data_IF_804992641973
#
_entry.id   IF_804992641973
#
_cell.length_a   1.000
_cell.length_b   1.000
_cell.length_c   1.000
_cell.angle_alpha   90.00
_cell.angle_beta   90.00
_cell.angle_gamma   90.00
#
_symmetry.space_group_name_H-M   'P 1'
#
loop_
_entity.id
_entity.type
_entity.pdbx_description
1 polymer ?
#
# COMPACT_ATOMS: atom_id res chain seq x y z
N UNK A 1 -6.39 -4.81 -14.95
CA UNK A 1 -5.45 -3.68 -14.86
C UNK A 1 -6.22 -2.47 -14.89
N UNK A 2 -6.12 -1.86 -13.29
CA UNK A 2 -6.64 -0.42 -13.12
C UNK A 2 -6.27 0.69 -14.35
N UNK A 3 -7.17 0.83 -15.38
CA UNK A 3 -6.46 1.55 -16.31
C UNK A 3 -6.55 3.07 -15.83
N UNK A 4 -6.52 4.12 -14.87
CA UNK A 4 -6.47 4.72 -14.52
C UNK A 4 -5.44 5.23 -12.65
N UNK A 5 -5.35 4.07 -12.46
CA UNK A 5 -4.47 4.32 -10.93
C UNK A 5 -5.42 4.58 -9.83
N UNK A 6 -4.94 3.82 -8.78
CA UNK A 6 -5.92 4.42 -7.57
C UNK A 6 -5.86 5.68 -7.20
N UNK A 7 -7.25 5.73 -6.87
CA UNK A 7 -7.84 7.13 -6.58
C UNK A 7 -7.48 7.94 -5.18
N UNK A 8 -7.17 9.08 -4.18
CA UNK A 8 -7.27 9.07 -3.09
C UNK A 8 -8.90 10.46 -3.18
N UNK A 9 -10.07 9.98 -2.33
CA UNK A 9 -10.74 10.43 -2.47
C UNK A 9 -10.51 11.49 -1.22
N UNK A 10 -10.26 12.86 -1.87
CA UNK A 10 -10.17 14.04 -0.71
C UNK A 10 -11.94 14.63 -0.95
N UNK A 11 -12.46 15.52 0.12
CA UNK A 11 -12.98 15.63 0.47
C UNK A 11 -13.12 17.48 1.17
N UNK A 12 -11.51 17.76 1.42
CA UNK A 12 -11.09 18.86 1.62
C UNK A 12 -9.72 18.73 0.78
N UNK A 13 -9.07 20.34 0.68
CA UNK A 13 -8.07 20.54 0.61
C UNK A 13 -6.71 20.85 1.32
N UNK A 14 -5.98 19.72 1.11
CA UNK A 14 -4.59 19.53 2.34
C UNK A 14 -4.20 20.91 2.54
N UNK A 15 -3.37 21.03 3.73
CA UNK A 15 -2.47 22.23 3.84
C UNK A 15 -1.39 22.36 3.13
N UNK A 16 -0.63 22.64 2.75
CA UNK A 16 0.33 23.11 1.72
C UNK A 16 2.04 23.40 2.60
N UNK A 17 2.33 22.05 3.05
CA UNK A 17 3.68 22.08 4.39
C UNK A 17 4.70 22.61 3.57
N UNK A 18 5.60 23.81 4.53
CA UNK A 18 6.99 23.95 4.29
C UNK A 18 7.83 22.44 4.55
N UNK A 19 8.39 22.02 3.55
CA UNK A 19 9.09 20.65 4.38
C UNK A 19 10.53 21.12 5.04
N UNK A 20 10.80 22.90 5.37
CA UNK A 20 11.48 22.89 6.07
C UNK A 20 11.68 23.07 7.96
N UNK A 21 10.36 22.86 7.64
CA UNK A 21 9.66 23.02 9.13
C UNK A 21 9.74 21.74 9.65
N UNK A 22 9.84 20.54 9.04
CA UNK A 22 9.95 18.76 9.33
C UNK A 22 10.86 18.78 10.03
N UNK A 23 10.58 17.76 11.13
CA UNK A 23 11.99 17.28 12.27
C UNK A 23 12.63 16.60 11.27
N UNK A 24 14.09 17.07 11.80
CA UNK A 24 15.28 16.81 10.87
C UNK A 24 15.79 14.99 11.33
N UNK A 25 15.53 14.31 10.21
CA UNK A 25 16.01 12.49 10.59
C UNK A 25 17.68 12.78 11.02
N UNK A 26 17.89 11.82 12.01
CA UNK A 26 19.16 11.62 12.32
C UNK A 26 20.16 11.07 11.64
N UNK A 27 21.23 11.28 11.28
CA UNK A 27 22.14 11.03 9.85
C UNK A 27 22.05 9.20 9.63
N UNK A 28 21.77 8.31 11.00
CA UNK A 28 21.72 7.09 10.44
C UNK A 28 19.88 6.71 10.05
N UNK A 29 18.87 7.65 10.73
CA UNK A 29 17.63 7.48 9.96
C UNK A 29 17.37 8.04 8.72
N UNK A 30 18.39 9.14 8.14
CA UNK A 30 18.81 9.48 6.59
C UNK A 30 19.04 8.28 5.90
N UNK A 31 19.92 7.74 5.89
CA UNK A 31 20.90 7.23 5.44
C UNK A 31 20.26 5.59 5.19
N UNK A 32 19.47 5.37 6.34
CA UNK A 32 18.45 4.34 6.08
C UNK A 32 17.78 4.60 5.21
N UNK A 33 16.39 5.70 5.60
CA UNK A 33 15.57 6.22 4.74
C UNK A 33 15.71 6.20 3.14
N UNK A 34 17.45 6.84 2.58
CA UNK A 34 18.21 7.02 1.75
C UNK A 34 17.81 5.52 0.89
N UNK A 35 17.93 4.59 1.66
CA UNK A 35 18.55 3.06 1.23
C UNK A 35 17.33 2.58 0.78
N UNK A 36 16.07 2.76 1.36
CA UNK A 36 14.80 2.05 0.87
C UNK A 36 14.34 3.03 -0.05
N UNK A 37 14.10 4.19 0.12
CA UNK A 37 13.57 5.27 -0.46
C UNK A 37 14.26 4.79 -2.02
N UNK A 38 15.44 4.61 -2.87
CA UNK A 38 16.20 4.50 -3.93
C UNK A 38 16.16 3.04 -4.45
N UNK A 39 15.74 2.12 -3.19
CA UNK A 39 15.11 0.87 -3.95
C UNK A 39 13.69 1.07 -4.43
N UNK A 40 12.97 2.05 -3.87
CA UNK A 40 11.56 2.03 -4.72
C UNK A 40 11.60 2.92 -5.32
N UNK A 41 12.55 3.50 -5.88
CA UNK A 41 12.49 4.42 -7.29
C UNK A 41 13.29 3.31 -8.16
N UNK A 42 13.96 3.03 -7.88
CA UNK A 42 14.35 1.62 -8.78
C UNK A 42 12.96 0.61 -9.16
N UNK A 43 12.13 0.60 -8.42
CA UNK A 43 11.19 -0.46 -8.88
C UNK A 43 10.20 0.41 -9.13
N UNK A 44 9.81 1.64 -9.36
CA UNK A 44 8.74 3.20 -10.40
C UNK A 44 7.80 2.93 -9.23
N UNK A 45 8.23 2.58 -7.74
CA UNK A 45 7.31 3.00 -6.67
C UNK A 45 7.12 4.53 -6.31
N UNK A 46 8.17 4.98 -6.39
CA UNK A 46 8.47 6.54 -6.01
C UNK A 46 9.38 7.15 -7.05
N UNK A 47 8.90 8.21 -7.29
CA UNK A 47 9.67 9.06 -8.46
C UNK A 47 11.12 9.96 -7.60
N UNK A 48 11.93 10.00 -8.53
CA UNK A 48 13.05 11.23 -7.84
C UNK A 48 14.42 10.40 -7.76
N UNK A 49 15.14 10.50 -7.10
CA UNK A 49 15.91 11.68 -6.33
C UNK A 49 15.57 13.27 -7.41
N UNK A 50 14.31 14.55 -6.89
CA UNK A 50 14.56 15.75 -7.59
C UNK A 50 15.29 16.88 -6.00
N UNK A 51 16.07 18.11 -6.86
CA UNK A 51 16.53 19.01 -6.39
C UNK A 51 15.64 19.15 -4.97
N UNK A 52 16.44 19.36 -3.79
CA UNK A 52 15.75 19.48 -2.78
C UNK A 52 14.80 21.12 -2.52
N UNK A 53 15.29 21.78 -3.37
CA UNK A 53 13.93 22.57 -3.51
C UNK A 53 13.21 22.81 -4.82
N UNK A 54 13.02 22.04 -5.23
CA UNK A 54 11.58 21.52 -5.94
C UNK A 54 10.57 21.73 -5.63
N UNK A 55 9.78 22.71 -5.83
CA UNK A 55 8.22 22.66 -5.39
C UNK A 55 7.07 22.23 -5.30
N UNK A 56 6.99 22.36 -7.13
CA UNK A 56 6.15 21.73 -8.12
C UNK A 56 6.58 20.03 -8.56
N UNK A 57 5.20 19.62 -8.58
CA UNK A 57 5.58 18.03 -9.09
C UNK A 57 5.54 17.81 -10.65
N UNK A 58 6.73 17.35 -11.34
CA UNK A 58 7.30 17.27 -12.55
C UNK A 58 6.83 16.72 -13.64
N UNK A 59 5.54 15.77 -12.69
CA UNK A 59 4.23 15.25 -13.86
C UNK A 59 3.12 16.02 -14.14
N UNK A 60 2.73 16.63 -12.96
CA UNK A 60 1.42 17.16 -12.86
C UNK A 60 1.72 18.77 -13.19
N UNK A 61 3.06 19.42 -12.95
CA UNK A 61 3.08 20.31 -13.02
C UNK A 61 2.85 21.52 -11.55
N UNK A 62 1.74 20.66 -10.73
CA UNK A 62 0.92 21.32 -9.76
C UNK A 62 1.99 21.37 -8.14
N UNK A 63 1.85 22.09 -7.47
CA UNK A 63 2.35 22.46 -6.01
C UNK A 63 2.47 20.88 -5.44
N UNK A 64 3.39 20.59 -4.77
CA UNK A 64 3.99 19.30 -4.03
C UNK A 64 3.76 19.83 -2.84
N UNK A 65 2.62 18.69 -1.97
CA UNK A 65 1.87 18.25 -0.86
C UNK A 65 3.64 17.78 -0.07
N UNK A 66 4.03 18.03 0.98
CA UNK A 66 4.72 17.88 1.90
C UNK A 66 4.93 17.09 2.72
N UNK A 67 4.99 16.35 3.51
CA UNK A 67 4.64 15.21 4.48
C UNK A 67 5.90 14.99 5.17
N UNK A 68 6.29 14.52 6.49
CA UNK A 68 7.30 14.28 6.88
C UNK A 68 7.26 12.64 7.17
N UNK A 69 8.76 12.00 6.68
CA UNK A 69 9.26 10.64 6.23
C UNK A 69 9.60 10.64 7.36
N UNK A 70 9.73 9.14 8.20
CA UNK A 70 10.67 8.64 9.15
C UNK A 70 10.77 6.57 8.72
N UNK A 71 11.87 6.31 9.54
CA UNK A 71 11.73 4.98 9.20
C UNK A 71 11.81 3.71 10.50
N UNK A 72 11.06 3.19 10.46
CA UNK A 72 10.71 2.42 11.60
C UNK A 72 11.39 0.79 11.09
N UNK A 73 12.09 0.40 12.47
CA UNK A 73 12.71 -1.25 11.91
C UNK A 73 12.31 -2.37 11.74
N UNK A 74 12.36 -3.01 10.86
CA UNK A 74 11.85 -4.54 10.89
C UNK A 74 12.26 -5.64 11.88
N UNK A 75 11.61 -6.50 11.69
CA UNK A 75 12.24 -7.91 12.65
C UNK A 75 13.24 -8.17 12.13
N UNK A 76 13.92 -8.16 11.31
CA UNK A 76 15.06 -8.65 10.58
C UNK A 76 16.47 -7.58 11.12
N UNK A 77 17.20 -7.48 11.73
CA UNK A 77 17.83 -6.58 12.39
C UNK A 77 18.60 -5.48 11.44
N UNK A 78 18.90 -4.26 11.51
CA UNK A 78 19.89 -3.67 9.89
C UNK A 78 18.71 -3.24 9.21
N UNK A 79 17.20 -3.83 8.76
CA UNK A 79 16.41 -3.43 8.00
C UNK A 79 15.38 -2.59 8.29
N UNK A 80 14.77 -1.71 8.04
CA UNK A 80 13.63 -0.64 7.80
C UNK A 80 12.62 -0.45 6.91
N UNK A 81 11.90 -0.03 7.33
CA UNK A 81 10.45 0.40 6.27
C UNK A 81 10.83 2.22 7.26
N UNK A 82 10.32 2.59 5.46
CA UNK A 82 10.22 3.80 5.30
C UNK A 82 8.72 4.20 5.23
N UNK A 83 8.31 5.38 6.27
CA UNK A 83 6.80 5.35 6.29
C UNK A 83 7.05 7.45 5.73
N UNK A 84 5.77 7.42 5.30
CA UNK A 84 5.45 8.85 5.12
C UNK A 84 4.08 8.92 6.31
N UNK A 85 4.27 10.26 7.10
CA UNK A 85 3.52 10.74 7.75
C UNK A 85 2.11 11.62 7.22
N UNK A 86 1.01 10.86 7.00
CA UNK A 86 0.23 11.24 6.15
C UNK A 86 -0.80 12.11 6.76
N UNK A 87 -0.63 11.83 7.81
CA UNK A 87 -1.47 12.65 9.16
C UNK A 87 -0.58 13.88 10.03
N UNK A 88 0.23 14.67 9.50
CA UNK A 88 1.43 15.33 9.92
C UNK A 88 0.08 17.25 9.11
N UNK A 89 -0.21 17.10 10.42
CA UNK A 89 -1.68 18.85 10.48
C UNK A 89 -1.33 20.24 11.36
N UNK A 90 0.34 19.80 11.31
CA UNK A 90 1.31 20.99 11.99
C UNK A 90 0.73 22.19 11.03
N UNK A 91 0.15 23.48 11.65
CA UNK A 91 -0.45 24.92 10.46
C UNK A 91 -1.47 24.49 9.68
N UNK A 92 -2.41 23.25 9.78
CA UNK A 92 -3.74 23.45 8.85
C UNK A 92 -3.67 21.53 8.99
N UNK A 93 -5.07 21.34 7.97
CA UNK A 93 -5.23 20.07 7.53
C UNK A 93 -4.25 19.22 6.51
N UNK A 94 -4.45 17.78 7.50
CA UNK A 94 -3.22 17.06 6.88
C UNK A 94 -4.29 16.06 5.52
N UNK A 95 -4.05 15.66 4.76
CA UNK A 95 -4.40 14.59 3.80
C UNK A 95 -5.52 14.07 4.27
N UNK A 96 -4.65 12.98 5.77
CA UNK A 96 -6.17 11.89 5.97
C UNK A 96 -6.92 12.75 6.54
N UNK A 97 -6.75 14.17 7.04
CA UNK A 97 -8.24 14.58 7.38
C UNK A 97 -8.96 15.36 6.15
N UNK A 98 -8.50 15.53 5.02
CA UNK A 98 -8.90 15.62 3.73
C UNK A 98 -9.82 14.08 3.29
N UNK A 99 -9.12 13.50 3.61
CA UNK A 99 -9.73 12.18 2.83
C UNK A 99 -11.19 11.88 3.33
N UNK A 100 -12.11 11.35 2.24
CA UNK A 100 -13.72 11.20 2.65
C UNK A 100 -13.37 9.94 3.75
N UNK A 101 -14.28 10.36 4.75
CA UNK A 101 -14.63 8.74 5.62
C UNK A 101 -15.12 7.58 5.43
N UNK A 102 -14.37 6.79 4.98
CA UNK A 102 -14.60 5.29 4.30
C UNK A 102 -14.46 4.42 5.77
N UNK A 103 -15.48 3.83 6.25
CA UNK A 103 -15.83 3.31 7.59
C UNK A 103 -15.02 1.50 6.56
N UNK A 104 -13.90 1.56 6.59
CA UNK A 104 -13.37 0.15 6.67
C UNK A 104 -13.80 -1.17 7.30
N UNK A 105 -15.20 -1.68 6.42
CA UNK A 105 -15.38 -2.96 7.28
C UNK A 105 -14.29 -4.19 6.40
N UNK A 106 -13.44 -4.11 7.38
CA UNK A 106 -12.42 -5.91 7.57
C UNK A 106 -13.83 -6.53 7.67
N UNK A 107 -13.11 -7.82 7.12
CA UNK A 107 -13.63 -8.70 7.43
C UNK A 107 -13.88 -9.08 8.75
N UNK A 108 -14.76 -10.13 8.75
CA UNK A 108 -14.21 -10.29 10.17
C UNK A 108 -13.16 -12.03 10.28
N UNK A 109 -12.73 -11.68 11.94
CA UNK A 109 -11.47 -12.32 11.72
C UNK A 109 -12.57 -14.18 12.09
N UNK A 110 -13.58 -13.96 12.30
CA UNK A 110 -14.49 -15.11 12.31
C UNK A 110 -15.21 -15.73 11.37
N UNK A 111 -15.44 -14.16 10.42
CA UNK A 111 -15.63 -14.72 8.78
C UNK A 111 -14.66 -15.68 8.40
N UNK A 112 -13.41 -14.98 8.16
CA UNK A 112 -12.12 -15.95 7.70
C UNK A 112 -11.62 -17.23 8.34
N UNK A 113 -12.22 -17.49 9.51
CA UNK A 113 -11.67 -18.80 10.05
C UNK A 113 -13.04 -19.63 9.95
N UNK A 114 -13.94 -19.67 9.67
CA UNK A 114 -15.15 -20.57 9.74
C UNK A 114 -14.42 -21.42 8.44
N UNK A 115 -14.38 -20.56 6.98
CA UNK A 115 -13.63 -21.40 6.20
C UNK A 115 -12.44 -22.42 6.25
N UNK A 116 -11.74 -21.76 7.04
CA UNK A 116 -10.87 -23.11 7.70
C UNK A 116 -11.08 -24.36 8.51
N UNK A 117 -11.75 -24.15 9.14
CA UNK A 117 -12.32 -25.27 9.72
C UNK A 117 -13.00 -26.57 9.19
N UNK A 118 -13.11 -26.07 7.82
CA UNK A 118 -13.95 -27.22 7.04
C UNK A 118 -12.81 -27.75 5.95
N UNK A 119 -12.10 -27.31 6.35
CA UNK A 119 -10.96 -27.87 5.56
C UNK A 119 -9.66 -28.33 6.41
N UNK A 120 -9.00 -29.53 5.47
CA UNK A 120 -7.64 -30.32 5.84
C UNK A 120 -6.37 -29.63 6.21
N UNK A 121 -6.04 -28.55 4.83
CA UNK A 121 -4.81 -27.84 4.43
C UNK A 121 -5.19 -26.65 4.17
N UNK A 122 -4.05 -25.95 4.70
CA UNK A 122 -4.62 -24.19 4.61
C UNK A 122 -2.96 -23.71 4.32
N UNK A 123 -2.76 -22.98 3.64
CA UNK A 123 -1.53 -22.11 3.43
C UNK A 123 -1.86 -20.95 3.17
N UNK A 124 -0.46 -19.46 3.06
CA UNK A 124 -0.73 -18.81 3.48
C UNK A 124 0.15 -18.00 2.55
N UNK A 125 -0.65 -16.92 1.94
CA UNK A 125 0.55 -16.17 0.83
C UNK A 125 0.62 -14.91 1.73
N UNK A 126 2.16 -14.04 1.89
CA UNK A 126 1.99 -12.88 1.83
C UNK A 126 2.43 -11.74 0.77
N UNK A 127 1.82 -10.69 0.77
CA UNK A 127 1.82 -9.85 -1.05
C UNK A 127 2.97 -9.13 -0.21
N UNK A 128 4.28 -9.30 -0.87
CA UNK A 128 5.58 -8.15 -0.75
C UNK A 128 4.82 -7.32 -0.94
N UNK A 129 5.09 -6.13 -0.06
CA UNK A 129 4.64 -4.78 -0.15
C UNK A 129 3.51 -4.10 -0.71
N UNK A 130 2.22 -5.24 -0.33
CA UNK A 130 0.49 -5.30 -1.09
C UNK A 130 0.44 -3.78 -1.00
N UNK A 131 0.17 -2.39 -0.34
CA UNK A 131 -0.26 -1.25 -0.94
C UNK A 131 0.61 -0.72 -2.01
N UNK A 132 1.96 -1.18 -2.61
CA UNK A 132 2.98 -0.85 -3.27
C UNK A 132 2.42 -1.07 -4.52
N UNK A 133 1.67 -1.72 -4.57
CA UNK A 133 1.23 -2.68 -5.99
C UNK A 133 0.43 -1.68 -6.22
N UNK A 134 -0.25 -0.70 -5.33
CA UNK A 134 -1.26 0.07 -6.18
C UNK A 134 -0.85 1.79 -6.07
N UNK A 135 -0.97 1.78 -7.89
CA UNK A 135 -0.32 3.11 -8.45
C UNK A 135 -1.48 4.10 -8.13
N UNK A 136 -1.10 5.35 -7.77
CA UNK A 136 -2.17 6.29 -7.85
C UNK A 136 -2.24 6.90 -9.31
N UNK A 137 -3.38 7.55 -9.70
CA UNK A 137 -4.12 8.43 -10.86
C UNK A 137 -2.50 9.49 -11.01
N UNK A 138 -1.99 9.49 -11.98
CA UNK A 138 -1.15 10.29 -12.94
C UNK A 138 -1.47 11.52 -11.63
N UNK A 139 -2.59 12.37 -12.04
CA UNK A 139 -3.05 14.00 -11.37
C UNK A 139 -3.18 13.96 -9.85
N UNK A 140 -2.97 12.79 -9.19
CA UNK A 140 -2.85 13.09 -7.89
C UNK A 140 -1.42 12.44 -7.25
N UNK A 141 -0.70 12.55 -8.31
CA UNK A 141 0.94 12.46 -7.81
C UNK A 141 1.63 13.55 -7.49
N UNK A 142 0.94 14.85 -7.09
CA UNK A 142 1.79 15.60 -6.56
C UNK A 142 1.15 15.58 -4.97
N UNK A 143 0.38 14.77 -4.22
CA UNK A 143 -0.07 14.79 -3.27
C UNK A 143 0.63 14.15 -2.07
N UNK A 144 1.71 13.59 -2.48
CA UNK A 144 2.60 13.21 -1.59
C UNK A 144 4.16 12.92 -1.67
N UNK A 145 4.48 14.09 -1.28
CA UNK A 145 5.83 14.23 -1.62
C UNK A 145 6.37 14.33 -0.05
N UNK A 146 7.74 14.18 0.18
CA UNK A 146 8.31 14.11 1.51
C UNK A 146 10.15 14.43 0.76
N UNK A 147 10.87 15.03 1.93
CA UNK A 147 11.81 15.74 1.36
C UNK A 147 13.19 14.60 2.68
N UNK A 148 14.04 13.92 1.79
CA UNK A 148 15.03 12.67 2.60
C UNK A 148 16.76 13.44 2.06
N UNK A 149 17.47 14.17 3.35
CA UNK A 149 18.14 14.76 2.99
C UNK A 149 18.61 16.02 2.05
N UNK A 150 19.26 16.12 1.06
CA UNK A 150 18.91 17.05 0.47
C UNK A 150 17.57 17.23 -1.42
N UNK A 151 17.34 15.68 -0.94
CA UNK A 151 16.48 15.22 -2.38
C UNK A 151 14.81 15.35 -1.48
N UNK A 152 14.05 15.76 -2.55
CA UNK A 152 12.85 15.29 -2.86
C UNK A 152 12.16 13.73 -3.87
N UNK A 153 11.24 13.58 -3.09
CA UNK A 153 10.88 12.14 -3.26
C UNK A 153 8.99 12.26 -3.37
N UNK A 154 8.25 12.00 -4.51
CA UNK A 154 6.98 12.04 -4.69
C UNK A 154 6.82 10.35 -4.54
N UNK A 155 5.42 10.07 -3.89
CA UNK A 155 5.26 8.54 -4.04
C UNK A 155 4.18 8.26 -5.09
N UNK A 156 4.61 7.46 -5.50
CA UNK A 156 3.64 6.87 -7.49
C UNK A 156 2.71 5.65 -7.08
N UNK A 157 3.36 5.34 -5.96
CA UNK A 157 2.05 3.93 -5.36
C UNK A 157 1.16 5.05 -3.74
N UNK A 158 0.51 3.94 -3.45
CA UNK A 158 -0.37 3.97 -2.36
C UNK A 158 0.45 4.03 -0.89
N UNK A 159 0.13 4.76 0.46
CA UNK A 159 1.44 5.16 1.64
C UNK A 159 0.77 3.88 2.26
N UNK A 160 1.28 3.04 3.24
CA UNK A 160 0.61 2.76 4.69
C UNK A 160 0.47 3.79 5.26
N UNK A 161 0.95 5.05 5.39
CA UNK A 161 0.56 5.91 6.15
C UNK A 161 -1.44 6.65 5.48
N UNK A 162 -1.67 6.52 4.89
CA UNK A 162 -3.12 6.72 4.08
C UNK A 162 -4.06 6.12 4.58
N UNK A 163 -4.64 6.89 5.14
CA UNK A 163 -6.21 6.47 5.90
C UNK A 163 -6.86 5.27 5.21
N UNK A 164 -7.19 5.48 3.75
CA UNK A 164 -7.94 4.58 2.70
C UNK A 164 -7.21 3.73 2.05
N UNK A 165 -5.94 3.69 1.93
CA UNK A 165 -4.73 2.31 1.52
C UNK A 165 -5.62 1.35 1.68
N UNK A 166 -5.81 0.62 3.10
CA UNK A 166 -6.30 -0.50 3.42
C UNK A 166 -7.61 -1.12 2.59
N UNK A 167 -8.47 0.03 2.82
CA UNK A 167 -10.12 -0.13 1.65
C UNK A 167 -9.64 -0.45 0.42
N UNK A 168 -9.01 0.67 -0.44
CA UNK A 168 -8.83 0.34 -1.78
C UNK A 168 -7.80 -0.89 -1.95
N UNK A 169 -6.93 -1.03 -1.01
CA UNK A 169 -6.46 -2.18 -1.08
C UNK A 169 -7.30 -3.74 -1.36
N UNK A 170 -7.89 -3.42 -0.15
CA UNK A 170 -9.13 -4.60 -0.32
C UNK A 170 -10.29 -4.78 -1.16
N UNK A 171 -11.02 -3.54 -1.21
CA UNK A 171 -11.65 -3.81 -2.49
C UNK A 171 -11.25 -3.65 -4.03
N UNK A 172 -10.54 -2.85 -4.06
CA UNK A 172 -10.02 -2.62 -5.79
C UNK A 172 -9.48 -3.60 -5.89
N UNK A 173 -8.19 -4.08 -4.93
CA UNK A 173 -7.01 -4.98 -5.31
C UNK A 173 -7.89 -6.53 -5.34
N UNK A 174 -7.46 -6.77 -4.23
CA UNK A 174 -8.19 -8.33 -3.19
C UNK A 174 -9.35 -8.70 -3.91
N UNK A 175 -10.41 -8.13 -4.19
CA UNK A 175 -11.93 -8.28 -4.08
C UNK A 175 -11.49 -8.85 -6.07
N UNK A 176 -10.50 -7.87 -6.57
CA UNK A 176 -10.57 -8.60 -8.07
C UNK A 176 -9.35 -9.72 -8.34
N UNK A 177 -8.67 -9.63 -7.66
CA UNK A 177 -7.59 -10.93 -7.33
C UNK A 177 -8.54 -12.24 -7.54
N UNK A 178 -9.39 -12.11 -5.85
CA UNK A 178 -9.72 -13.82 -5.45
C UNK A 178 -10.89 -13.68 -6.67
N UNK A 179 -11.73 -12.83 -6.71
CA UNK A 179 -12.54 -12.92 -8.29
C UNK A 179 -12.32 -13.29 -9.29
N UNK A 180 -11.09 -12.86 -9.88
CA UNK A 180 -10.29 -13.49 -10.89
C UNK A 180 -9.98 -15.04 -10.86
N UNK A 181 -9.14 -15.72 -9.76
CA UNK A 181 -8.68 -16.59 -9.53
C UNK A 181 -9.98 -18.08 -9.14
N UNK A 182 -11.37 -17.28 -8.27
CA UNK A 182 -12.26 -18.12 -8.85
C UNK A 182 -13.11 -18.18 -10.10
N UNK A 183 -13.20 -17.26 -10.96
CA UNK A 183 -13.72 -17.06 -12.06
C UNK A 183 -13.21 -18.03 -13.31
N UNK A 184 -11.46 -18.00 -13.56
CA UNK A 184 -10.57 -18.85 -13.97
C UNK A 184 -10.61 -20.10 -13.92
N UNK A 185 -10.45 -20.89 -12.33
CA UNK A 185 -10.02 -21.72 -11.83
C UNK A 185 -11.20 -22.33 -10.99
N UNK A 186 -12.46 -22.62 -10.86
CA UNK A 186 -13.60 -22.08 -9.78
C UNK A 186 -13.20 -23.99 -8.94
N UNK A 187 -12.86 -25.04 -9.83
CA UNK A 187 -13.08 -26.12 -9.27
C UNK A 187 -11.43 -26.15 -8.62
N UNK A 188 -10.55 -25.26 -8.17
CA UNK A 188 -9.43 -25.09 -7.28
C UNK A 188 -9.90 -23.91 -6.26
N UNK A 189 -10.54 -23.16 -6.47
CA UNK A 189 -11.11 -21.88 -5.37
C UNK A 189 -12.99 -21.83 -4.76
N UNK A 190 -13.23 -22.80 -5.54
CA UNK A 190 -14.76 -23.16 -4.62
C UNK A 190 -15.06 -24.96 -4.21
N UNK A 191 -15.68 -24.75 -3.66
CA UNK A 191 -16.36 -26.13 -2.97
C UNK A 191 -17.99 -26.10 -3.16
N UNK A 192 -18.65 -27.09 -2.62
CA UNK A 192 -19.93 -26.72 -2.45
C UNK A 192 -20.47 -25.81 -1.40
N UNK A 193 -19.74 -25.31 -0.70
CA UNK A 193 -19.78 -24.48 0.64
C UNK A 193 -19.65 -22.77 0.05
N UNK A 194 -18.92 -22.71 -1.10
CA UNK A 194 -18.35 -21.35 -1.80
C UNK A 194 -16.90 -21.56 -1.56
N UNK A 195 -16.62 -20.43 -1.85
CA UNK A 195 -14.93 -19.89 -1.82
C UNK A 195 -13.76 -20.34 -0.94
N UNK A 196 -12.95 -21.23 -1.38
CA UNK A 196 -11.81 -21.96 -1.19
C UNK A 196 -10.58 -20.98 -0.91
N UNK A 197 -10.33 -19.65 -1.38
CA UNK A 197 -9.61 -18.77 -1.12
C UNK A 197 -10.30 -17.48 -0.11
N UNK A 198 -9.44 -16.70 0.82
CA UNK A 198 -10.09 -15.49 1.37
C UNK A 198 -8.75 -14.69 1.39
N UNK A 199 -8.85 -13.33 2.16
CA UNK A 199 -7.82 -12.75 2.44
C UNK A 199 -8.33 -11.43 3.72
N UNK A 200 -7.32 -11.46 3.92
CA UNK A 200 -6.97 -10.08 5.26
C UNK A 200 -5.73 -9.36 5.16
N UNK A 201 -6.11 -8.29 4.71
CA UNK A 201 -5.72 -7.55 3.93
C UNK A 201 -4.44 -7.96 3.25
N UNK A 202 -3.55 -8.14 3.18
CA UNK A 202 -2.17 -8.65 2.71
C UNK A 202 -1.88 -10.01 2.87
N UNK A 203 -2.23 -10.43 3.68
CA UNK A 203 -2.91 -12.00 3.77
C UNK A 203 -3.71 -12.90 2.85
N UNK A 204 -3.24 -13.65 2.15
CA UNK A 204 -4.70 -14.60 1.31
C UNK A 204 -3.99 -16.03 1.62
N UNK A 205 -5.31 -16.29 1.79
CA UNK A 205 -5.46 -17.87 2.95
C UNK A 205 -6.15 -18.60 2.03
N UNK A 206 -5.77 -20.14 1.37
CA UNK A 206 -5.75 -21.38 0.30
C UNK A 206 -6.13 -22.22 1.12
N UNK A 207 -7.13 -22.86 1.05
CA UNK A 207 -7.97 -23.84 1.85
C UNK A 207 -8.18 -25.07 0.89
N UNK A 208 -7.80 -26.15 0.90
CA UNK A 208 -8.00 -27.57 0.31
C UNK A 208 -8.56 -28.34 1.22
N UNK A 209 -9.00 -29.64 1.02
CA UNK A 209 -9.22 -31.26 0.90
C UNK A 209 -8.14 -32.10 0.86
N UNK A 210 -7.13 -31.56 -0.26
CA UNK A 210 -5.84 -32.31 -0.12
C UNK A 210 -4.56 -31.24 -0.23
N UNK A 211 -3.25 -31.96 -0.14
CA UNK A 211 -2.12 -31.06 -0.19
C UNK A 211 -1.91 -30.82 -1.96
N UNK A 212 -2.41 -31.58 -2.74
CA UNK A 212 -1.88 -31.14 -4.08
C UNK A 212 -2.92 -30.24 -4.66
N UNK A 213 -4.66 -30.09 -4.21
CA UNK A 213 -4.92 -29.33 -4.65
C UNK A 213 -4.52 -27.89 -4.03
N UNK A 214 -4.13 -27.46 -2.81
CA UNK A 214 -3.65 -26.67 -2.00
C UNK A 214 -2.22 -25.85 -2.86
N UNK A 215 -1.40 -26.90 -3.27
CA UNK A 215 0.05 -27.04 -3.94
C UNK A 215 -0.48 -26.02 -5.10
N UNK A 216 -1.24 -26.70 -5.88
CA UNK A 216 -2.14 -26.45 -7.11
C UNK A 216 -2.91 -24.44 -7.23
N UNK A 217 -3.39 -24.10 -5.87
CA UNK A 217 -3.41 -23.04 -5.74
C UNK A 217 -3.01 -22.35 -5.23
N UNK A 218 -1.17 -22.34 -4.79
CA UNK A 218 -0.23 -21.75 -4.61
C UNK A 218 0.28 -21.32 -5.70
N UNK A 219 0.34 -22.29 -6.61
CA UNK A 219 1.44 -22.69 -7.72
C UNK A 219 0.41 -21.14 -9.15
N UNK A 220 -1.12 -21.21 -9.24
CA UNK A 220 -1.46 -20.36 -9.89
C UNK A 220 -1.70 -18.96 -9.52
N UNK A 221 -1.82 -19.06 -8.06
CA UNK A 221 -1.71 -17.48 -7.42
C UNK A 221 -0.51 -17.10 -7.51
N UNK A 222 0.38 -17.44 -7.70
CA UNK A 222 2.36 -17.04 -7.76
C UNK A 222 2.68 -16.58 -9.26
N UNK A 223 1.90 -16.97 -10.43
CA UNK A 223 1.65 -16.38 -11.66
C UNK A 223 0.61 -14.93 -12.42
#
# INVERSE_FOLDING_TARGET
MMKFGAHIPLSGRPFLHDPRTFPTLKKWQQAAALEVVYQYVKEGKVLGPFPGNTRNCPVTGRPLYFYPSFVVPKSKPGTYRWVLNASHGQGGPSINDCIFDYSTSLVSLRDTLVPCLRTEFMSRIDLRRAFKQLFRQISQMHLLATVVGEFVFIEATMSMGLRNTCKLFEEEFMKAFISGLVHHHPDLFTDELGALVDNYLDDIWFLAGTPEKNMLQIMIAEW
#
